data_IF_816207090809
#
_entry.id   IF_816207090809
#
_cell.length_a   1.000
_cell.length_b   1.000
_cell.length_c   1.000
_cell.angle_alpha   90.00
_cell.angle_beta   90.00
_cell.angle_gamma   90.00
#
_symmetry.space_group_name_H-M   'P 1'
#
loop_
_entity.id
_entity.type
_entity.pdbx_description
1 polymer ?
#
# COMPACT_ATOMS: atom_id res chain seq x y z
N UNK A 1 -3.23 -73.13 -35.97
CA UNK A 1 -4.81 -73.71 -35.47
C UNK A 1 -5.35 -71.85 -35.97
N UNK A 2 -6.17 -72.48 -36.83
CA UNK A 2 -7.20 -71.06 -37.58
C UNK A 2 -6.64 -69.94 -37.40
N UNK A 3 -6.89 -69.63 -38.97
CA UNK A 3 -7.60 -68.22 -39.58
C UNK A 3 -6.78 -66.71 -39.68
N UNK A 4 -6.64 -65.79 -40.69
CA UNK A 4 -6.83 -65.95 -41.89
C UNK A 4 -6.49 -64.19 -42.32
N UNK A 5 -6.03 -64.24 -43.98
CA UNK A 5 -6.67 -63.46 -44.85
C UNK A 5 -5.63 -62.05 -43.99
N UNK A 6 -4.48 -61.23 -44.99
CA UNK A 6 -4.64 -60.80 -45.82
C UNK A 6 -5.21 -59.51 -46.11
N UNK A 7 -4.19 -58.44 -46.73
CA UNK A 7 -3.35 -57.39 -46.70
C UNK A 7 -4.74 -56.67 -47.80
N UNK A 8 -5.11 -55.60 -47.86
CA UNK A 8 -4.15 -54.31 -48.49
C UNK A 8 -5.70 -52.71 -48.87
N UNK A 9 -4.75 -52.09 -48.36
CA UNK A 9 -4.64 -51.05 -49.83
C UNK A 9 -4.67 -49.60 -49.04
N UNK A 10 -3.08 -48.70 -49.32
CA UNK A 10 -2.81 -47.74 -49.36
C UNK A 10 -3.63 -46.90 -49.42
N UNK A 11 -3.87 -45.16 -48.88
CA UNK A 11 -4.07 -44.25 -49.07
C UNK A 11 -4.39 -43.15 -48.02
N UNK A 12 -3.21 -42.42 -48.87
CA UNK A 12 -3.19 -41.01 -48.70
C UNK A 12 -3.64 -39.97 -49.74
N UNK A 13 -4.27 -39.11 -49.69
CA UNK A 13 -3.41 -38.25 -49.25
C UNK A 13 -4.59 -36.33 -48.40
N UNK A 14 -4.08 -35.71 -47.60
CA UNK A 14 -3.75 -34.49 -47.34
C UNK A 14 -5.49 -33.97 -47.72
N UNK A 15 -6.31 -33.87 -46.37
CA UNK A 15 -6.57 -32.05 -46.10
C UNK A 15 -7.45 -32.09 -44.85
N UNK A 16 -6.73 -32.72 -43.25
CA UNK A 16 -7.13 -31.72 -42.41
C UNK A 16 -7.56 -30.22 -42.55
N UNK A 17 -8.32 -29.94 -43.12
CA UNK A 17 -8.74 -28.26 -43.54
C UNK A 17 -8.49 -28.30 -41.96
N UNK A 18 -7.39 -27.77 -41.07
CA UNK A 18 -7.14 -27.11 -39.66
C UNK A 18 -8.32 -25.69 -40.66
N UNK A 19 -9.64 -25.54 -39.94
CA UNK A 19 -11.05 -24.52 -39.67
C UNK A 19 -10.04 -24.05 -38.35
N UNK A 20 -9.28 -23.38 -38.84
CA UNK A 20 -8.99 -22.13 -38.34
C UNK A 20 -10.07 -21.55 -37.69
N UNK A 21 -10.20 -21.71 -36.68
CA UNK A 21 -11.73 -21.18 -35.96
C UNK A 21 -11.53 -18.93 -35.56
N UNK A 22 -11.33 -18.82 -36.80
CA UNK A 22 -11.93 -17.18 -37.12
C UNK A 22 -13.30 -17.18 -36.95
N UNK A 23 -13.46 -17.17 -35.56
CA UNK A 23 -14.35 -16.23 -35.21
C UNK A 23 -14.54 -15.02 -35.88
N UNK A 24 -15.61 -14.93 -36.53
CA UNK A 24 -15.69 -13.62 -37.73
C UNK A 24 -17.02 -12.92 -36.80
N UNK A 25 -16.24 -11.57 -35.93
CA UNK A 25 -17.29 -10.78 -34.62
C UNK A 25 -18.36 -10.77 -35.81
N UNK A 26 -19.65 -10.32 -34.53
CA UNK A 26 -20.79 -9.61 -35.96
C UNK A 26 -20.22 -7.94 -35.63
N UNK A 27 -20.22 -7.62 -37.13
CA UNK A 27 -20.50 -6.09 -37.32
C UNK A 27 -20.84 -5.42 -36.11
N UNK A 28 -21.74 -5.27 -35.37
CA UNK A 28 -22.30 -4.25 -34.59
C UNK A 28 -20.68 -4.44 -33.86
N UNK A 29 -20.25 -5.54 -32.78
CA UNK A 29 -19.89 -5.67 -32.00
C UNK A 29 -18.37 -4.92 -32.30
N UNK A 30 -17.80 -5.11 -33.37
CA UNK A 30 -16.79 -4.61 -34.18
C UNK A 30 -16.88 -3.06 -33.89
N UNK A 31 -17.94 -2.86 -34.79
CA UNK A 31 -18.36 -1.16 -34.30
C UNK A 31 -18.33 -0.78 -33.12
N UNK A 32 -19.11 -1.28 -32.05
CA UNK A 32 -19.07 -0.88 -30.85
C UNK A 32 -17.53 -0.98 -30.03
N UNK A 33 -16.76 -1.79 -30.76
CA UNK A 33 -15.39 -1.74 -29.90
C UNK A 33 -14.70 -0.68 -30.22
N UNK A 34 -14.32 -0.56 -31.87
CA UNK A 34 -13.81 0.99 -32.28
C UNK A 34 -14.45 1.94 -31.79
N UNK A 35 -15.52 1.85 -31.53
CA UNK A 35 -16.15 3.32 -30.40
C UNK A 35 -15.58 3.59 -29.56
N UNK A 36 -16.02 2.41 -28.87
CA UNK A 36 -15.08 2.36 -27.58
C UNK A 36 -13.47 2.87 -27.20
N UNK A 37 -12.83 2.38 -28.45
CA UNK A 37 -11.91 2.55 -28.50
C UNK A 37 -11.32 4.47 -29.00
N UNK A 38 -11.98 4.80 -29.72
CA UNK A 38 -12.20 6.14 -30.18
C UNK A 38 -12.01 7.15 -29.15
N UNK A 39 -13.36 6.62 -28.06
CA UNK A 39 -13.81 7.78 -26.80
C UNK A 39 -12.71 7.24 -25.92
N UNK A 40 -12.56 6.21 -25.73
CA UNK A 40 -11.14 5.84 -24.59
C UNK A 40 -9.88 6.69 -25.12
N UNK A 41 -9.28 6.65 -26.33
CA UNK A 41 -8.00 7.57 -27.05
C UNK A 41 -8.66 9.07 -26.83
N UNK A 42 -9.62 9.79 -26.88
CA UNK A 42 -10.41 11.06 -27.22
C UNK A 42 -10.17 11.57 -25.62
N UNK A 43 -11.08 10.71 -24.85
CA UNK A 43 -10.58 10.96 -23.15
C UNK A 43 -9.33 11.13 -22.68
N UNK A 44 -8.41 10.22 -23.15
CA UNK A 44 -7.01 10.22 -22.77
C UNK A 44 -6.20 11.09 -22.92
N UNK A 45 -6.41 11.68 -24.48
CA UNK A 45 -5.71 13.00 -25.29
C UNK A 45 -6.31 14.19 -24.01
N UNK A 46 -6.97 14.25 -24.18
CA UNK A 46 -8.01 15.65 -23.63
C UNK A 46 -7.19 15.61 -22.42
N UNK A 47 -6.74 14.32 -21.42
CA UNK A 47 -5.56 14.99 -20.52
C UNK A 47 -4.41 14.80 -20.23
N UNK A 48 -3.60 14.82 -21.39
CA UNK A 48 -2.58 14.95 -21.60
C UNK A 48 -2.23 16.51 -21.51
N UNK A 49 -0.87 16.59 -20.38
CA UNK A 49 -0.61 17.82 -20.47
C UNK A 49 0.18 18.63 -21.56
N UNK A 50 0.65 20.20 -21.94
CA UNK A 50 0.83 20.56 -22.99
C UNK A 50 2.33 20.23 -22.98
N UNK A 51 3.38 19.48 -21.86
CA UNK A 51 4.44 18.88 -22.98
C UNK A 51 4.49 17.64 -22.66
N UNK A 52 3.37 16.68 -22.97
CA UNK A 52 3.71 15.04 -23.25
C UNK A 52 2.96 14.36 -21.94
N UNK A 53 2.86 14.82 -20.73
CA UNK A 53 2.62 13.49 -19.67
C UNK A 53 1.51 13.63 -19.55
N UNK A 54 1.09 12.66 -18.58
CA UNK A 54 -0.57 12.49 -17.77
C UNK A 54 -0.03 12.38 -16.76
N UNK A 55 -0.99 12.92 -15.85
CA UNK A 55 -0.80 13.10 -14.42
C UNK A 55 -2.33 12.30 -13.77
N UNK A 56 -1.85 11.03 -13.36
CA UNK A 56 -3.13 10.80 -12.23
C UNK A 56 -2.88 10.62 -11.21
N UNK A 57 -3.71 10.48 -10.17
CA UNK A 57 -3.62 10.27 -8.20
C UNK A 57 -3.19 8.82 -8.12
N UNK A 58 -2.20 8.70 -7.98
CA UNK A 58 -1.54 7.37 -6.87
C UNK A 58 -1.77 7.43 -5.67
N UNK A 59 -2.37 6.75 -5.26
CA UNK A 59 -3.26 6.69 -3.95
C UNK A 59 -2.70 5.01 -3.53
N UNK A 60 -1.94 4.87 -2.77
CA UNK A 60 -1.66 3.53 -1.73
C UNK A 60 -2.77 3.59 -0.53
N UNK A 61 -2.78 4.30 0.66
CA UNK A 61 -3.42 4.09 1.85
C UNK A 61 -3.50 5.20 2.48
N UNK A 62 -4.40 5.21 3.76
CA UNK A 62 -4.38 6.29 4.03
C UNK A 62 -3.45 6.76 5.26
N UNK A 63 -2.30 5.74 5.46
CA UNK A 63 -1.55 5.18 6.25
C UNK A 63 -0.17 6.93 6.00
N UNK A 64 0.10 6.83 4.53
CA UNK A 64 1.10 8.06 4.25
C UNK A 64 0.64 9.32 4.86
N UNK A 65 -0.69 9.44 4.47
CA UNK A 65 -1.19 10.59 5.15
C UNK A 65 -1.73 11.08 6.47
N UNK A 66 -1.41 9.69 7.58
CA UNK A 66 -1.35 10.06 8.40
C UNK A 66 0.24 10.20 8.73
N UNK A 67 1.08 9.25 8.63
CA UNK A 67 2.62 9.56 8.93
C UNK A 67 3.07 11.10 8.69
N UNK A 68 2.50 11.68 7.64
CA UNK A 68 2.73 12.95 7.11
C UNK A 68 2.67 13.88 8.08
N UNK A 69 1.05 14.12 8.72
CA UNK A 69 0.42 14.52 9.79
C UNK A 69 1.40 14.59 11.07
N UNK A 70 1.74 13.38 10.91
CA UNK A 70 2.70 12.86 12.46
C UNK A 70 4.01 13.55 11.98
N UNK A 71 4.46 13.21 11.09
CA UNK A 71 5.84 13.89 10.73
C UNK A 71 5.91 15.31 11.04
N UNK A 72 4.73 16.08 10.31
CA UNK A 72 4.92 17.74 10.45
C UNK A 72 4.71 17.85 12.17
N UNK A 73 3.91 16.80 13.08
CA UNK A 73 4.09 17.21 14.23
C UNK A 73 5.66 16.94 15.00
N UNK A 74 5.95 15.81 14.74
CA UNK A 74 7.17 15.34 15.34
C UNK A 74 8.17 16.86 14.96
N UNK A 75 8.36 17.49 14.07
CA UNK A 75 9.03 18.25 13.56
C UNK A 75 8.54 19.83 13.69
N UNK A 76 7.49 20.06 14.17
CA UNK A 76 7.03 21.05 14.94
C UNK A 76 6.93 22.11 13.43
N UNK A 77 6.59 21.51 12.02
CA UNK A 77 5.88 21.93 11.01
C UNK A 77 4.67 22.00 11.01
N UNK A 78 3.89 22.59 11.48
CA UNK A 78 1.77 22.21 11.48
C UNK A 78 1.58 23.70 10.23
N UNK A 79 0.90 23.43 9.42
CA UNK A 79 0.01 23.68 8.60
C UNK A 79 -1.42 23.50 8.74
N UNK A 80 -2.45 24.52 9.70
CA UNK A 80 -3.95 23.98 10.06
C UNK A 80 -4.92 23.84 8.56
N UNK A 81 -4.68 24.42 7.37
CA UNK A 81 -5.44 24.25 6.30
C UNK A 81 -5.16 22.82 5.95
N UNK A 82 -4.20 22.17 6.10
CA UNK A 82 -3.70 20.54 5.64
C UNK A 82 -3.77 19.61 6.66
N UNK A 83 -3.81 20.23 7.79
CA UNK A 83 -4.00 19.13 8.81
C UNK A 83 -5.30 18.94 9.12
N UNK A 84 -6.15 20.32 8.95
CA UNK A 84 -7.86 19.93 8.61
C UNK A 84 -8.27 19.00 7.61
N UNK A 85 -7.67 19.58 6.04
CA UNK A 85 -7.58 18.43 4.70
C UNK A 85 -7.49 17.16 5.06
N UNK A 86 -6.26 16.88 5.95
CA UNK A 86 -6.15 15.16 6.03
C UNK A 86 -6.91 14.81 6.92
N UNK A 87 -7.40 15.42 8.05
CA UNK A 87 -8.12 14.92 8.90
C UNK A 87 -9.95 14.21 8.43
N UNK A 88 -10.39 15.53 7.49
CA UNK A 88 -11.38 15.06 7.02
C UNK A 88 -11.21 13.76 6.15
N UNK A 89 -10.12 13.75 5.06
CA UNK A 89 -9.90 12.79 4.24
C UNK A 89 -9.73 11.57 5.39
N UNK A 90 -9.22 10.93 6.27
CA UNK A 90 -9.08 10.01 7.40
C UNK A 90 -9.93 9.76 7.31
N UNK A 91 -11.21 10.64 7.84
CA UNK A 91 -12.71 10.50 8.39
C UNK A 91 -13.67 9.66 7.13
N UNK A 92 -13.40 10.28 5.98
CA UNK A 92 -13.95 9.59 4.94
C UNK A 92 -13.60 7.82 3.94
N UNK A 93 -12.07 7.96 4.68
CA UNK A 93 -11.80 6.59 4.44
C UNK A 93 -11.95 5.59 5.32
N UNK A 94 -12.14 6.19 6.34
CA UNK A 94 -12.65 4.93 7.65
C UNK A 94 -13.92 4.04 7.63
N UNK A 95 -13.21 2.64 7.82
CA UNK A 95 -14.37 2.01 7.14
C UNK A 95 -15.51 1.82 8.16
N UNK A 96 -16.94 0.73 8.05
CA UNK A 96 -17.73 1.05 8.71
C UNK A 96 -17.61 0.26 10.27
N UNK A 97 -16.67 -0.33 10.24
CA UNK A 97 -15.93 -0.78 11.56
C UNK A 97 -15.19 -0.17 12.29
N UNK A 98 -14.84 1.00 12.01
CA UNK A 98 -13.90 1.92 12.74
C UNK A 98 -12.53 1.57 11.88
N UNK A 99 -12.33 1.05 11.70
CA UNK A 99 -10.60 1.09 11.13
C UNK A 99 -10.04 1.81 9.49
N UNK A 100 -9.20 0.96 9.39
CA UNK A 100 -8.60 1.40 8.32
C UNK A 100 -7.73 0.36 7.66
N UNK A 101 -8.01 0.21 5.97
CA UNK A 101 -6.89 -0.55 5.11
C UNK A 101 -5.88 -0.50 4.21
N UNK A 102 -5.33 -0.98 3.92
CA UNK A 102 -4.09 -1.11 3.20
C UNK A 102 -4.33 -0.83 1.20
N UNK A 103 -4.96 -1.53 0.85
CA UNK A 103 -5.95 -1.28 -0.42
C UNK A 103 -7.63 -1.08 -0.15
N UNK A 104 -7.61 -0.98 -1.67
CA UNK A 104 -9.34 -0.16 -1.76
C UNK A 104 -9.86 -1.97 -1.67
N UNK A 105 -11.35 -1.64 -1.09
CA UNK A 105 -12.16 -3.19 -0.31
C UNK A 105 -11.30 -4.05 0.23
N UNK A 106 -10.05 -3.61 0.61
CA UNK A 106 -9.91 -4.82 2.03
C UNK A 106 -9.91 -4.38 3.20
N UNK A 107 -10.30 -5.51 4.30
CA UNK A 107 -10.36 -5.59 5.79
C UNK A 107 -9.22 -4.47 6.38
N UNK A 108 -9.76 -4.35 7.48
CA UNK A 108 -9.48 -3.02 8.61
C UNK A 108 -7.68 -3.41 9.03
N UNK A 109 -6.79 -3.18 8.69
CA UNK A 109 -5.64 -3.67 9.11
C UNK A 109 -5.40 -2.51 10.57
N UNK A 110 -4.59 -3.35 11.49
CA UNK A 110 -4.28 -2.75 13.07
C UNK A 110 -2.75 -1.44 13.11
N UNK A 111 -1.65 -1.46 11.88
CA UNK A 111 -1.20 -0.67 11.88
C UNK A 111 -1.51 0.60 10.87
N UNK A 112 -2.04 0.78 10.02
CA UNK A 112 -2.70 1.95 9.56
C UNK A 112 -4.05 2.12 10.45
N UNK A 113 -4.77 1.34 10.90
CA UNK A 113 -5.97 2.33 12.19
C UNK A 113 -5.17 2.48 13.11
N UNK A 114 -4.30 2.40 13.88
CA UNK A 114 -3.34 2.79 14.44
C UNK A 114 -3.09 4.20 14.33
N UNK A 115 -2.27 4.06 13.18
CA UNK A 115 -1.42 4.88 12.71
C UNK A 115 -2.69 6.93 12.20
N UNK A 116 -3.69 6.01 11.35
CA UNK A 116 -5.04 6.91 11.63
C UNK A 116 -5.75 7.89 12.70
N UNK A 117 -6.09 6.76 13.99
CA UNK A 117 -6.22 7.27 15.10
C UNK A 117 -5.19 8.29 15.78
N UNK A 118 -3.95 7.97 15.31
CA UNK A 118 -2.84 8.99 16.23
C UNK A 118 -3.02 10.18 15.87
N UNK A 119 -2.79 10.02 14.04
CA UNK A 119 -2.89 11.27 13.32
C UNK A 119 -3.94 11.91 13.87
N UNK A 120 -4.86 11.47 13.63
CA UNK A 120 -6.35 12.73 14.46
C UNK A 120 -6.40 12.84 15.55
N UNK A 121 -6.02 12.37 16.40
CA UNK A 121 -5.30 12.71 18.30
C UNK A 121 -4.56 13.82 17.96
N UNK A 122 -3.24 13.81 17.53
CA UNK A 122 -2.25 14.87 17.25
C UNK A 122 -3.07 15.94 16.51
N UNK A 123 -3.66 15.98 15.40
CA UNK A 123 -4.55 16.58 15.19
C UNK A 123 -5.71 17.73 15.96
N UNK A 124 -5.97 16.98 17.15
CA UNK A 124 -6.65 17.81 18.08
C UNK A 124 -8.36 17.33 17.66
N UNK A 125 -8.48 15.90 17.46
CA UNK A 125 -9.82 15.20 17.51
C UNK A 125 -9.89 14.68 18.44
N UNK A 126 -11.06 14.96 19.55
CA UNK A 126 -11.24 14.54 20.31
C UNK A 126 -11.15 12.70 21.01
N UNK A 127 -10.70 12.09 21.66
CA UNK A 127 -11.00 10.79 21.71
C UNK A 127 -12.33 10.34 22.10
N UNK A 128 -13.38 11.15 22.29
CA UNK A 128 -14.73 11.07 22.40
C UNK A 128 -15.84 11.41 21.39
N UNK A 129 -14.53 11.53 20.35
CA UNK A 129 -15.30 12.02 19.02
C UNK A 129 -15.93 10.23 18.50
N UNK A 130 -17.20 10.14 18.29
CA UNK A 130 -17.65 8.94 17.73
C UNK A 130 -16.57 8.10 16.52
N UNK A 131 -16.20 8.93 15.25
CA UNK A 131 -14.90 7.90 14.93
C UNK A 131 -13.62 7.71 15.66
N UNK A 132 -13.56 8.31 16.50
CA UNK A 132 -12.16 8.25 17.49
C UNK A 132 -12.34 6.74 18.18
N UNK A 133 -14.11 7.02 18.73
CA UNK A 133 -14.39 5.80 19.80
C UNK A 133 -14.68 4.50 18.99
N UNK A 134 -14.82 4.27 17.49
CA UNK A 134 -14.97 3.33 17.02
C UNK A 134 -13.69 2.75 16.52
N UNK A 135 -12.91 3.70 16.35
CA UNK A 135 -11.24 3.24 16.06
C UNK A 135 -10.39 2.56 17.24
N UNK A 136 -10.85 3.41 18.58
CA UNK A 136 -10.21 2.70 19.64
C UNK A 136 -10.39 1.79 19.75
N UNK A 137 -11.82 1.15 19.38
CA UNK A 137 -12.65 -0.37 19.94
C UNK A 137 -11.79 -1.36 19.27
N UNK A 138 -11.46 -0.75 17.87
CA UNK A 138 -11.00 -1.58 16.69
C UNK A 138 -9.71 -1.46 16.59
N UNK A 139 -8.67 -0.80 17.13
CA UNK A 139 -7.48 -1.58 18.11
C UNK A 139 -7.67 -2.65 18.93
N UNK A 140 -8.40 -2.16 20.01
CA UNK A 140 -8.00 -2.85 21.14
C UNK A 140 -8.73 -4.74 20.85
N UNK A 141 -9.67 -5.02 19.58
CA UNK A 141 -10.70 -5.90 19.61
C UNK A 141 -9.41 -6.73 18.26
N UNK A 142 -8.12 -5.80 17.77
CA UNK A 142 -7.11 -6.54 16.96
C UNK A 142 -5.74 -6.92 17.78
N UNK A 143 -6.18 -6.81 19.55
CA UNK A 143 -4.79 -6.80 20.00
C UNK A 143 -3.53 -5.67 20.92
N UNK A 144 -4.35 -4.56 20.02
CA UNK A 144 -3.25 -3.35 20.38
C UNK A 144 -2.24 -2.89 20.02
N UNK A 145 -1.61 -2.24 20.38
CA UNK A 145 0.04 -1.62 19.65
C UNK A 145 0.78 -2.57 19.98
N UNK A 146 1.12 -3.71 20.62
CA UNK A 146 1.56 -4.71 20.74
C UNK A 146 2.00 -5.96 19.92
N UNK A 147 0.89 -5.69 18.37
CA UNK A 147 0.62 -6.27 17.82
C UNK A 147 0.73 -5.95 16.36
N UNK A 148 1.13 -4.63 16.68
CA UNK A 148 1.44 -3.87 15.34
C UNK A 148 2.74 -3.89 14.74
N UNK A 149 2.71 -3.48 13.70
CA UNK A 149 4.03 -3.74 12.43
C UNK A 149 5.40 -3.16 13.61
N UNK A 150 6.39 -3.18 13.21
CA UNK A 150 7.77 -2.74 13.42
C UNK A 150 7.49 -0.92 13.32
N UNK A 151 6.86 -0.64 11.98
CA UNK A 151 7.24 0.88 11.39
C UNK A 151 6.23 1.63 12.43
N UNK A 152 4.85 0.98 12.75
CA UNK A 152 3.90 1.46 13.50
C UNK A 152 4.81 1.66 14.96
N UNK A 153 5.16 0.42 15.68
CA UNK A 153 6.29 0.81 17.02
C UNK A 153 7.50 1.57 17.18
N UNK A 154 7.90 1.80 15.97
CA UNK A 154 9.26 3.03 16.05
C UNK A 154 8.46 4.19 16.22
N UNK A 155 7.31 4.65 15.14
CA UNK A 155 6.17 5.71 15.03
C UNK A 155 5.70 5.77 16.12
N UNK A 156 5.37 4.91 17.12
CA UNK A 156 4.30 5.70 18.40
C UNK A 156 6.33 5.76 19.45
N UNK A 157 7.07 5.20 19.51
CA UNK A 157 8.18 5.14 20.24
C UNK A 157 8.68 6.36 20.26
N UNK A 158 8.96 6.90 18.88
CA UNK A 158 8.77 8.57 18.27
C UNK A 158 8.44 9.12 19.12
N UNK A 159 7.32 9.18 19.80
CA UNK A 159 6.37 10.31 20.52
C UNK A 159 5.78 9.75 21.98
N UNK A 160 6.84 8.67 22.41
CA UNK A 160 6.81 8.19 23.96
C UNK A 160 5.48 7.05 24.25
N UNK A 161 5.09 6.94 23.03
CA UNK A 161 3.67 5.90 23.43
C UNK A 161 3.98 4.89 23.10
N UNK A 162 5.09 4.06 22.74
CA UNK A 162 5.94 2.69 22.80
C UNK A 162 6.99 2.39 23.06
N UNK A 163 7.54 1.84 24.26
CA UNK A 163 8.97 1.53 24.40
C UNK A 163 9.59 1.47 23.13
N UNK A 164 11.27 2.14 22.79
CA UNK A 164 12.34 1.41 22.24
C UNK A 164 12.59 0.37 22.29
N UNK A 165 12.83 -0.29 23.29
CA UNK A 165 13.03 -1.91 23.54
C UNK A 165 11.63 -2.93 22.90
N UNK A 166 10.41 -2.68 22.62
CA UNK A 166 9.72 -3.19 22.13
C UNK A 166 9.39 -3.49 20.60
N UNK A 167 10.70 -2.30 19.71
CA UNK A 167 10.95 -2.58 18.44
C UNK A 167 11.79 -3.96 18.04
N UNK A 168 11.81 -4.67 17.08
CA UNK A 168 13.07 -5.54 16.84
C UNK A 168 14.54 -4.23 16.83
N UNK A 169 15.48 -4.40 17.17
CA UNK A 169 16.72 -4.10 17.06
C UNK A 169 17.03 -4.14 15.97
N UNK A 170 17.78 -3.21 15.13
CA UNK A 170 18.98 -3.18 14.04
C UNK A 170 20.29 -2.43 13.83
N UNK A 171 21.35 -2.89 14.67
CA UNK A 171 22.36 -2.33 14.64
C UNK A 171 23.12 -1.41 14.13
N UNK A 172 23.30 -0.44 13.89
CA UNK A 172 24.09 0.61 13.16
C UNK A 172 25.37 0.16 11.88
N UNK A 173 25.97 -1.07 13.24
CA UNK A 173 27.30 -1.50 12.39
C UNK A 173 27.03 -2.54 11.17
N UNK A 174 26.02 -2.43 10.85
CA UNK A 174 25.42 -3.17 9.78
C UNK A 174 26.01 -2.29 8.44
N UNK A 175 25.78 -1.33 8.31
CA UNK A 175 26.69 -0.44 7.82
C UNK A 175 28.38 -0.90 7.54
N UNK A 176 29.11 -1.42 8.64
CA UNK A 176 30.56 -1.56 8.18
C UNK A 176 30.46 -2.63 7.72
N UNK A 177 29.71 -4.03 7.47
CA UNK A 177 29.91 -4.98 6.88
C UNK A 177 30.08 -4.95 5.34
N UNK A 178 31.33 -5.93 5.21
CA UNK A 178 32.16 -5.69 3.66
C UNK A 178 30.85 -6.40 2.82
N UNK A 179 31.32 -6.16 1.53
CA UNK A 179 30.24 -6.81 0.30
C UNK A 179 30.19 -8.08 0.10
N UNK A 180 31.15 -8.78 0.83
CA UNK A 180 31.54 -10.57 0.66
C UNK A 180 30.54 -11.14 1.60
N UNK A 181 30.48 -10.23 3.20
CA UNK A 181 29.90 -10.76 4.18
C UNK A 181 28.18 -11.47 3.57
N UNK A 182 27.91 -12.29 4.40
CA UNK A 182 26.81 -12.93 3.79
C UNK A 182 25.30 -12.15 4.09
N UNK A 183 25.21 -10.99 4.59
CA UNK A 183 24.50 -10.31 4.87
C UNK A 183 25.34 -8.67 4.54
N UNK A 184 25.01 -7.81 3.59
CA UNK A 184 25.58 -6.47 3.62
C UNK A 184 24.31 -5.47 3.15
N UNK A 185 24.01 -4.20 3.25
CA UNK A 185 23.22 -3.17 3.37
C UNK A 185 23.00 -3.19 1.54
N UNK A 186 23.92 -3.58 0.50
CA UNK A 186 23.93 -3.71 -1.11
C UNK A 186 22.70 -4.91 -1.90
N UNK A 187 23.02 -6.03 -0.71
CA UNK A 187 22.16 -7.15 -1.17
C UNK A 187 20.88 -6.52 -0.90
N UNK A 188 20.50 -5.90 -0.28
CA UNK A 188 18.64 -5.23 0.11
C UNK A 188 18.49 -4.18 -1.21
N UNK A 189 16.52 -4.41 -1.12
CA UNK A 189 16.67 -3.37 -2.69
C UNK A 189 16.74 -1.98 -2.35
N UNK A 190 16.93 -1.58 -3.28
CA UNK A 190 16.98 -0.21 -3.61
C UNK A 190 16.41 0.79 -2.34
N UNK A 191 14.41 0.77 -2.43
CA UNK A 191 13.78 1.32 -1.89
C UNK A 191 13.81 0.76 -0.22
N UNK A 192 14.22 -1.06 0.10
CA UNK A 192 14.42 -1.12 1.80
C UNK A 192 15.42 -0.46 2.02
N UNK A 193 16.58 -0.10 1.22
CA UNK A 193 17.73 0.63 1.61
C UNK A 193 17.43 2.17 2.14
N UNK A 194 17.10 2.91 1.42
CA UNK A 194 16.43 4.16 1.61
C UNK A 194 15.99 4.55 2.28
N UNK A 195 15.03 3.07 3.02
CA UNK A 195 13.95 2.90 4.61
C UNK A 195 15.03 2.84 6.01
N UNK A 196 15.88 1.69 5.57
CA UNK A 196 16.60 1.31 6.58
C UNK A 196 17.51 2.13 7.41
N UNK A 197 18.41 2.71 6.20
CA UNK A 197 19.39 3.32 6.76
C UNK A 197 19.23 4.69 7.64
N UNK A 198 18.01 4.92 7.30
CA UNK A 198 17.75 6.75 8.21
C UNK A 198 17.22 5.60 9.68
N UNK A 199 16.52 4.69 9.39
CA UNK A 199 16.10 4.18 10.67
C UNK A 199 17.33 3.53 11.69
N UNK A 200 18.31 3.11 10.79
CA UNK A 200 19.23 2.41 11.77
C UNK A 200 20.08 3.70 12.65
N UNK A 201 19.84 5.32 12.42
CA UNK A 201 20.31 6.52 13.19
C UNK A 201 19.11 6.52 13.98
N UNK A 202 17.62 6.58 13.99
CA UNK A 202 16.67 6.70 14.84
C UNK A 202 16.45 5.59 16.03
N UNK A 203 17.44 4.18 15.54
CA UNK A 203 17.31 2.99 16.45
C UNK A 203 18.19 3.00 17.07
N UNK A 204 19.52 3.95 16.83
CA UNK A 204 20.63 3.90 17.62
C UNK A 204 20.21 5.10 18.64
N UNK A 205 20.08 6.00 18.22
CA UNK A 205 19.44 7.17 19.29
C UNK A 205 18.35 6.94 19.76
N UNK A 206 17.41 6.63 19.54
CA UNK A 206 15.86 5.89 20.40
C UNK A 206 15.58 7.79 20.68
N UNK A 207 15.14 8.42 19.73
CA UNK A 207 14.88 9.90 19.93
C UNK A 207 13.36 9.84 20.46
N UNK A 208 13.08 10.73 21.61
CA UNK A 208 11.66 10.66 22.22
C UNK A 208 10.99 11.82 21.80
N UNK A 209 10.07 12.46 21.12
CA UNK A 209 9.42 14.08 21.48
C UNK A 209 7.73 13.52 22.62
N UNK A 210 8.12 13.66 23.76
CA UNK A 210 7.12 14.01 24.55
C UNK A 210 5.99 14.44 24.14
N UNK A 211 5.46 14.24 24.52
CA UNK A 211 3.79 15.06 24.21
C UNK A 211 3.18 15.43 25.45
N UNK A 212 2.96 16.77 25.15
CA UNK A 212 1.82 17.54 26.24
C UNK A 212 0.95 16.45 27.12
N UNK A 213 0.52 16.63 28.40
CA UNK A 213 -0.15 16.07 28.89
C UNK A 213 -2.35 16.14 28.75
N UNK A 214 -1.74 16.56 28.19
CA UNK A 214 -3.71 17.49 27.36
C UNK A 214 -3.83 16.62 25.96
N UNK A 215 -2.91 16.08 25.50
CA UNK A 215 -2.53 15.68 24.08
C UNK A 215 -3.07 13.79 23.82
#
# INVERSE_FOLDING_TARGET
MSRSIRAASSRYPETLVLASRFRVLASETVTRLDSAIARAQTYLLERQAPDGHWVGELEADSSITSEFLLFCHLIDRLDSDRERKAVAYLRQRQLPNGGWNLFEAGPADLSATIKAYFAMKMAGVSPEDPDMVRARARIRAMGGPVKATVFTKILLALFGEYDWNGAPAMPVEIMLLPRRFYFNVYEVSYWSRTVIVPLLILMDRKPVKWLPADR
#
